data_IF_393097383686
#
_entry.id   IF_393097383686
#
_cell.length_a   1.000
_cell.length_b   1.000
_cell.length_c   1.000
_cell.angle_alpha   90.00
_cell.angle_beta   90.00
_cell.angle_gamma   90.00
#
_symmetry.space_group_name_H-M   'P 1'
#
loop_
_entity.id
_entity.type
_entity.pdbx_description
1 polymer ?
#
# COMPACT_ATOMS: atom_id res chain seq x y z
N UNK A 1 0.85 -78.61 17.88
CA UNK A 1 1.64 -77.61 16.85
C UNK A 1 1.15 -76.75 16.23
N UNK A 2 0.76 -75.86 16.31
CA UNK A 2 -0.15 -74.79 15.48
C UNK A 2 0.70 -73.74 14.73
N UNK A 3 0.95 -73.24 13.49
CA UNK A 3 1.85 -72.38 12.98
C UNK A 3 1.36 -70.93 13.30
N UNK A 4 1.92 -69.93 13.92
CA UNK A 4 1.68 -68.83 14.37
C UNK A 4 1.75 -67.59 13.28
N UNK A 5 0.83 -66.83 12.44
CA UNK A 5 0.87 -65.63 11.67
C UNK A 5 1.08 -64.38 12.67
N UNK A 6 1.55 -63.94 12.60
CA UNK A 6 2.22 -62.45 12.93
C UNK A 6 1.37 -61.52 12.45
N UNK A 7 0.83 -60.61 13.14
CA UNK A 7 0.51 -59.50 12.07
C UNK A 7 1.05 -58.27 12.86
N UNK A 8 1.53 -57.58 11.82
CA UNK A 8 2.13 -56.29 11.72
C UNK A 8 1.68 -54.86 11.82
N UNK A 9 1.05 -54.56 12.79
CA UNK A 9 0.48 -52.91 13.03
C UNK A 9 1.98 -52.01 12.75
N UNK A 10 2.18 -51.30 11.73
CA UNK A 10 3.36 -50.58 12.23
C UNK A 10 3.60 -50.01 10.47
N UNK A 11 2.95 -48.94 9.91
CA UNK A 11 3.15 -47.85 8.71
C UNK A 11 2.02 -47.30 8.72
N UNK A 12 1.19 -47.66 8.84
CA UNK A 12 -0.29 -46.80 8.50
C UNK A 12 -0.59 -45.86 9.16
N UNK A 13 -0.65 -45.65 10.35
CA UNK A 13 -0.86 -44.73 11.50
C UNK A 13 0.32 -43.77 11.26
N UNK A 14 1.21 -44.12 10.49
CA UNK A 14 2.77 -43.16 10.86
C UNK A 14 2.16 -41.69 9.79
N UNK A 15 1.97 -42.46 8.79
CA UNK A 15 1.50 -41.72 7.26
C UNK A 15 0.42 -41.22 7.18
N UNK A 16 -0.83 -41.65 7.80
CA UNK A 16 -2.12 -40.90 8.52
C UNK A 16 -1.48 -39.33 9.42
N UNK A 17 -1.03 -40.10 10.45
CA UNK A 17 -0.59 -38.48 11.18
C UNK A 17 0.38 -37.87 10.83
N UNK A 18 1.24 -37.94 9.61
CA UNK A 18 2.13 -36.99 8.83
C UNK A 18 1.18 -36.12 7.94
N UNK A 19 0.84 -37.15 7.41
CA UNK A 19 -0.66 -36.36 6.40
C UNK A 19 -1.56 -34.98 6.80
N UNK A 20 -1.69 -35.42 8.56
CA UNK A 20 -3.13 -35.07 9.38
C UNK A 20 -2.05 -33.80 9.74
N UNK A 21 -0.56 -33.87 10.10
CA UNK A 21 0.15 -32.78 10.69
C UNK A 21 0.51 -32.03 9.50
N UNK A 22 1.07 -32.27 8.14
CA UNK A 22 1.36 -31.27 7.21
C UNK A 22 -0.21 -30.74 6.74
N UNK A 23 -1.29 -31.15 6.87
CA UNK A 23 -2.65 -30.39 6.14
C UNK A 23 -2.39 -29.30 7.19
N UNK A 24 -2.26 -29.63 8.97
CA UNK A 24 -2.25 -28.75 9.75
C UNK A 24 -1.38 -27.59 9.42
N UNK A 25 -0.35 -27.31 9.62
CA UNK A 25 1.05 -27.03 8.75
C UNK A 25 0.31 -25.96 7.83
N UNK A 26 -0.04 -26.29 6.88
CA UNK A 26 -0.71 -25.91 5.54
C UNK A 26 -1.63 -25.19 5.84
N UNK A 27 -2.44 -25.21 6.48
CA UNK A 27 -4.02 -24.68 7.20
C UNK A 27 -3.39 -23.76 8.05
N UNK A 28 -2.64 -23.56 8.66
CA UNK A 28 -2.05 -22.46 9.88
C UNK A 28 -1.36 -21.61 8.98
N UNK A 29 -0.80 -22.07 7.85
CA UNK A 29 0.48 -21.41 7.03
C UNK A 29 -0.71 -20.02 6.31
N UNK A 30 -1.79 -20.98 5.59
CA UNK A 30 -2.88 -20.59 4.69
C UNK A 30 -3.59 -19.52 5.68
N UNK A 31 -3.51 -19.80 6.98
CA UNK A 31 -4.56 -18.59 7.68
C UNK A 31 -3.45 -17.41 8.00
N UNK A 32 -2.53 -17.94 8.29
CA UNK A 32 -1.23 -16.53 8.22
C UNK A 32 -1.25 -16.21 7.45
N UNK A 33 -1.06 -16.52 5.83
CA UNK A 33 -1.33 -15.75 4.71
C UNK A 33 -2.26 -14.93 4.64
N UNK A 34 -3.81 -15.24 4.81
CA UNK A 34 -5.09 -14.51 4.71
C UNK A 34 -5.02 -13.30 5.58
N UNK A 35 -4.82 -13.21 6.84
CA UNK A 35 -4.44 -12.95 7.79
C UNK A 35 -3.40 -11.81 7.57
N UNK A 36 -2.40 -11.95 6.95
CA UNK A 36 -1.29 -10.68 6.52
C UNK A 36 -1.45 -9.94 5.16
N UNK A 37 -2.00 -10.78 4.57
CA UNK A 37 -2.82 -10.22 2.85
C UNK A 37 -3.91 -9.34 3.46
N UNK A 38 -4.87 -9.22 4.46
CA UNK A 38 -5.75 -8.61 4.70
C UNK A 38 -5.68 -7.68 5.76
N UNK A 39 -4.41 -7.43 6.24
CA UNK A 39 -3.40 -6.51 6.71
C UNK A 39 -2.88 -5.88 6.16
N UNK A 40 -2.21 -6.17 4.93
CA UNK A 40 -1.94 -5.45 3.71
C UNK A 40 -3.15 -4.65 3.25
N UNK A 41 -3.64 -5.44 2.37
CA UNK A 41 -4.79 -5.13 1.38
C UNK A 41 -5.98 -4.10 2.03
N UNK A 42 -5.45 -2.56 1.91
CA UNK A 42 -6.62 -1.76 1.99
C UNK A 42 -6.60 -0.56 1.01
N UNK A 43 -6.02 -1.13 -0.39
CA UNK A 43 -5.94 -0.21 -0.94
C UNK A 43 -5.10 -0.95 -2.64
N UNK A 44 -6.17 -0.85 -3.93
CA UNK A 44 -5.78 -1.14 -5.13
C UNK A 44 -5.64 -2.16 -5.66
N UNK A 45 -6.13 -3.31 -5.26
CA UNK A 45 -6.52 -4.61 -5.89
C UNK A 45 -7.01 -4.67 -7.40
N UNK A 46 -7.87 -3.49 -7.60
CA UNK A 46 -8.29 -3.52 -9.44
C UNK A 46 -7.86 -2.85 -9.91
N UNK A 47 -6.28 -2.44 -9.69
CA UNK A 47 -5.29 -2.01 -10.40
C UNK A 47 -4.57 -3.02 -10.46
N UNK A 48 -4.00 -3.97 -9.85
CA UNK A 48 -3.15 -5.29 -9.88
C UNK A 48 -3.75 -6.09 -11.09
N UNK A 49 -4.84 -5.96 -10.47
CA UNK A 49 -5.57 -7.44 -11.87
C UNK A 49 -5.97 -7.12 -12.74
N UNK A 50 -5.67 -5.55 -13.93
CA UNK A 50 -6.32 -4.48 -14.66
C UNK A 50 -8.00 -5.00 -14.69
N UNK A 51 -8.18 -4.96 -13.98
CA UNK A 51 -9.93 -5.13 -13.36
C UNK A 51 -10.62 -3.64 -13.83
N UNK A 52 -11.10 -3.19 -14.92
CA UNK A 52 -11.96 -2.31 -15.39
C UNK A 52 -12.83 -1.73 -14.08
N UNK A 53 -12.19 -0.87 -13.31
CA UNK A 53 -12.96 -0.47 -12.30
C UNK A 53 -14.14 0.19 -13.06
N UNK A 54 -15.58 -0.29 -12.33
CA UNK A 54 -16.09 1.18 -12.84
C UNK A 54 -16.41 1.73 -11.91
N UNK A 55 -15.66 2.56 -11.82
CA UNK A 55 -15.43 4.36 -10.85
C UNK A 55 -15.38 5.07 -12.37
N UNK A 56 -16.27 6.12 -12.63
CA UNK A 56 -16.70 6.57 -14.00
C UNK A 56 -15.79 7.73 -14.29
N UNK A 57 -15.90 7.38 -15.67
CA UNK A 57 -14.95 8.64 -16.60
C UNK A 57 -15.72 10.49 -15.86
N UNK A 58 -15.13 10.40 -14.54
CA UNK A 58 -15.18 11.85 -13.84
C UNK A 58 -14.09 12.32 -14.54
N UNK A 59 -14.25 13.75 -14.28
CA UNK A 59 -13.17 14.60 -15.00
C UNK A 59 -11.62 14.46 -14.50
N UNK A 60 -10.71 14.22 -15.02
CA UNK A 60 -9.69 14.34 -15.26
C UNK A 60 -8.63 13.26 -14.18
N UNK A 61 -9.34 12.75 -13.22
CA UNK A 61 -8.88 12.11 -11.74
C UNK A 61 -8.15 10.60 -12.38
N UNK A 62 -9.10 9.77 -12.59
CA UNK A 62 -8.91 7.79 -12.67
C UNK A 62 -7.34 7.98 -13.69
N UNK A 63 -7.33 9.26 -14.84
CA UNK A 63 -5.89 9.05 -15.32
C UNK A 63 -4.71 9.09 -14.86
N UNK A 64 -4.96 9.60 -13.80
CA UNK A 64 -3.49 9.88 -13.46
C UNK A 64 -2.82 9.02 -12.83
N UNK A 65 -3.64 8.03 -11.80
CA UNK A 65 -3.27 6.65 -10.98
C UNK A 65 -2.76 5.59 -12.36
N UNK A 66 -3.88 5.63 -13.17
CA UNK A 66 -2.99 4.63 -14.29
C UNK A 66 -2.26 4.75 -15.48
N UNK A 67 -1.83 5.86 -15.10
CA UNK A 67 -0.91 6.37 -15.93
C UNK A 67 0.39 6.09 -15.10
N UNK A 68 0.50 6.23 -13.67
CA UNK A 68 1.84 6.04 -12.38
C UNK A 68 1.97 4.70 -12.50
N UNK A 69 0.45 3.89 -12.50
CA UNK A 69 0.77 2.45 -12.41
C UNK A 69 1.35 1.59 -13.35
N UNK A 70 1.29 2.23 -15.14
CA UNK A 70 1.72 1.63 -16.16
C UNK A 70 3.12 1.84 -16.20
N UNK A 71 3.59 2.82 -15.78
CA UNK A 71 5.57 3.36 -16.07
C UNK A 71 6.05 1.66 -15.08
N UNK A 72 5.46 0.79 -14.08
CA UNK A 72 6.10 -0.10 -13.48
C UNK A 72 7.61 -0.11 -12.75
N UNK A 73 7.74 1.67 -12.15
CA UNK A 73 8.59 1.80 -11.29
C UNK A 73 8.39 1.82 -9.61
N UNK A 74 9.47 1.17 -9.22
CA UNK A 74 9.48 0.47 -7.64
C UNK A 74 8.85 2.31 -7.09
N UNK A 75 9.24 2.81 -7.19
CA UNK A 75 9.09 4.04 -6.32
C UNK A 75 7.76 4.57 -6.29
N UNK A 76 7.24 4.49 -7.40
CA UNK A 76 5.82 4.91 -7.86
C UNK A 76 5.09 3.76 -6.78
N UNK A 77 5.11 2.54 -6.79
CA UNK A 77 4.04 1.99 -5.70
C UNK A 77 4.85 2.19 -4.12
N UNK A 78 6.15 2.21 -3.98
CA UNK A 78 6.41 3.13 -2.58
C UNK A 78 5.29 4.17 -2.14
N UNK A 79 5.71 5.23 -3.48
CA UNK A 79 4.96 6.31 -2.76
C UNK A 79 3.06 6.16 -2.84
N UNK A 80 2.68 5.44 -3.36
CA UNK A 80 1.28 4.95 -3.39
C UNK A 80 1.47 3.88 -2.28
N UNK A 81 2.09 4.01 -1.19
CA UNK A 81 1.74 2.90 -0.26
C UNK A 81 1.92 1.70 -0.02
N UNK A 82 2.45 0.67 -1.16
CA UNK A 82 2.43 -0.47 -1.54
C UNK A 82 3.24 -0.85 -0.78
N UNK A 83 2.71 -1.41 0.63
CA UNK A 83 4.19 -2.37 1.16
C UNK A 83 4.12 -3.63 1.41
N UNK A 84 2.82 -4.26 -0.06
CA UNK A 84 2.55 -5.56 -0.07
C UNK A 84 2.86 -6.30 -1.37
N UNK A 85 3.33 -7.00 -2.00
CA UNK A 85 3.29 -7.58 -3.48
C UNK A 85 2.61 -9.24 -3.49
N UNK A 86 1.74 -9.53 -4.13
CA UNK A 86 1.73 -10.94 -4.27
C UNK A 86 1.38 -11.35 -5.53
N UNK A 87 2.37 -12.27 -5.89
CA UNK A 87 3.10 -12.63 -7.04
C UNK A 87 3.25 -14.38 -6.97
N UNK A 88 2.76 -14.84 -8.32
CA UNK A 88 3.13 -16.24 -9.00
C UNK A 88 5.02 -15.68 -9.30
N UNK A 89 5.91 -17.00 -8.68
CA UNK A 89 7.23 -16.87 -9.24
C UNK A 89 7.85 -15.68 -8.08
N UNK A 90 8.90 -15.18 -8.32
CA UNK A 90 9.44 -13.82 -8.29
C UNK A 90 9.49 -12.56 -7.93
N UNK A 91 9.94 -12.33 -7.38
CA UNK A 91 9.98 -10.51 -6.56
C UNK A 91 9.52 -9.52 -8.16
N UNK A 92 8.44 -8.87 -8.47
CA UNK A 92 8.60 -7.55 -9.16
C UNK A 92 9.89 -6.82 -9.07
N UNK A 93 10.63 -6.44 -8.11
CA UNK A 93 11.24 -5.29 -7.82
C UNK A 93 12.14 -5.84 -7.16
N UNK A 94 13.76 -5.29 -7.27
CA UNK A 94 14.40 -5.77 -6.10
C UNK A 94 14.54 -5.11 -4.76
N UNK A 95 15.27 -5.68 -4.05
CA UNK A 95 14.87 -5.68 -2.69
C UNK A 95 13.66 -5.82 -1.83
N UNK A 96 12.68 -6.36 -2.77
CA UNK A 96 11.38 -6.83 -1.77
C UNK A 96 12.06 -8.27 -1.31
N UNK A 97 11.65 -8.03 0.04
CA UNK A 97 11.71 -9.08 1.34
C UNK A 97 10.18 -10.34 0.70
N UNK A 98 11.01 -11.35 0.64
CA UNK A 98 9.66 -12.94 0.49
C UNK A 98 9.22 -13.02 2.22
N UNK A 99 7.83 -12.85 2.15
CA UNK A 99 7.43 -12.92 3.83
C UNK A 99 6.97 -14.57 3.63
N UNK A 100 6.11 -14.66 2.81
CA UNK A 100 5.25 -16.37 2.83
C UNK A 100 5.37 -16.80 1.18
N UNK A 101 4.32 -17.78 0.50
CA UNK A 101 4.14 -18.53 0.02
C UNK A 101 4.73 -19.92 -0.16
N UNK A 102 4.45 -20.94 -1.50
CA UNK A 102 4.96 -21.89 -1.70
C UNK A 102 6.16 -22.09 -2.11
N UNK A 103 6.93 -23.17 -1.19
CA UNK A 103 8.05 -23.36 -2.13
C UNK A 103 8.27 -23.32 -3.56
N UNK A 104 9.70 -23.00 -3.75
CA UNK A 104 9.55 -23.43 -5.95
C UNK A 104 9.68 -24.92 -6.68
N UNK A 105 10.18 -25.76 -5.56
CA UNK A 105 10.40 -26.90 -5.58
C UNK A 105 9.05 -27.99 -5.26
N UNK A 106 7.89 -27.48 -5.37
CA UNK A 106 6.81 -28.34 -4.88
C UNK A 106 5.80 -28.92 -6.08
N UNK A 107 6.75 -29.85 -6.39
CA UNK A 107 6.30 -30.17 -8.21
C UNK A 107 4.61 -30.42 -8.56
N UNK A 108 4.15 -30.96 -7.42
CA UNK A 108 2.58 -31.04 -7.27
C UNK A 108 1.56 -30.56 -6.20
N UNK A 109 1.97 -29.25 -6.12
CA UNK A 109 0.32 -28.71 -5.62
C UNK A 109 -0.54 -28.21 -7.13
N UNK A 110 -1.46 -28.77 -6.61
CA UNK A 110 -2.85 -28.15 -7.42
C UNK A 110 -3.19 -27.06 -6.93
N UNK A 111 -2.61 -26.16 -6.20
CA UNK A 111 -3.13 -25.31 -5.26
C UNK A 111 -1.69 -24.51 -4.96
N UNK A 112 -0.80 -23.98 -5.82
CA UNK A 112 0.15 -23.14 -5.31
C UNK A 112 0.09 -21.69 -4.75
N UNK A 113 0.50 -21.38 -3.71
CA UNK A 113 0.00 -20.53 -2.99
C UNK A 113 0.76 -19.15 -3.97
N UNK A 114 0.60 -17.80 -3.78
CA UNK A 114 0.85 -17.28 -4.38
C UNK A 114 2.33 -16.48 -3.39
N UNK A 115 3.45 -16.33 -3.77
CA UNK A 115 4.44 -15.32 -2.82
C UNK A 115 3.83 -14.00 -2.71
N UNK A 116 4.07 -13.84 -1.00
CA UNK A 116 4.03 -12.59 -0.40
C UNK A 116 5.32 -11.71 -0.53
N UNK A 117 5.61 -10.51 -0.95
CA UNK A 117 6.56 -10.00 -0.74
C UNK A 117 6.18 -8.50 -0.02
N UNK A 118 7.24 -7.86 0.94
CA UNK A 118 7.25 -6.59 2.05
C UNK A 118 8.14 -5.70 1.51
N UNK A 119 7.65 -4.73 1.02
CA UNK A 119 8.53 -3.29 0.82
C UNK A 119 8.82 -2.95 2.12
N UNK A 120 9.75 -2.22 2.49
CA UNK A 120 10.71 -1.66 3.57
C UNK A 120 10.68 -0.35 3.06
N UNK A 121 10.78 0.04 1.98
CA UNK A 121 10.61 1.60 1.63
C UNK A 121 8.87 2.19 1.49
N UNK A 122 8.63 1.47 1.19
CA UNK A 122 7.02 2.04 0.88
C UNK A 122 6.87 3.62 2.11
N UNK A 123 5.53 4.37 1.60
CA UNK A 123 5.49 5.33 2.76
C UNK A 123 4.42 5.07 3.60
N UNK A 124 4.17 5.81 4.40
CA UNK A 124 3.14 5.72 5.42
C UNK A 124 1.96 6.46 4.12
N UNK A 125 0.58 5.58 4.11
CA UNK A 125 -0.32 5.62 3.87
C UNK A 125 -0.97 7.95 3.84
N UNK A 126 -0.17 8.05 5.29
CA UNK A 126 -0.80 9.55 5.44
C UNK A 126 0.87 9.73 6.36
N UNK A 127 1.37 11.26 5.73
CA UNK A 127 2.51 11.83 6.27
C UNK A 127 2.23 13.72 6.09
N UNK A 128 2.83 13.55 7.34
CA UNK A 128 3.48 15.25 7.45
C UNK A 128 4.26 15.85 6.86
N UNK A 129 4.71 16.38 5.79
CA UNK A 129 5.79 17.41 5.84
C UNK A 129 5.78 18.89 5.62
N UNK A 130 6.74 19.46 5.71
CA UNK A 130 6.99 20.80 6.49
C UNK A 130 7.60 22.23 4.99
N UNK A 131 7.76 21.18 3.58
CA UNK A 131 8.29 21.60 2.89
C UNK A 131 6.94 21.61 1.91
N UNK A 132 6.70 22.57 0.90
CA UNK A 132 5.65 22.88 -0.09
C UNK A 132 6.07 23.38 -1.73
N UNK A 133 5.78 23.19 -2.53
CA UNK A 133 6.66 23.87 -3.81
C UNK A 133 5.22 23.72 -4.49
N UNK A 134 4.90 25.19 -5.04
CA UNK A 134 4.18 24.69 -5.91
C UNK A 134 4.22 24.20 -7.49
N UNK A 135 3.85 23.63 -8.15
CA UNK A 135 3.80 22.89 -9.18
C UNK A 135 2.38 23.08 -10.40
N UNK A 136 3.03 22.75 -11.54
CA UNK A 136 2.36 22.29 -12.44
C UNK A 136 1.78 21.27 -12.48
N UNK A 137 1.23 20.22 -13.40
CA UNK A 137 0.85 19.33 -13.41
C UNK A 137 1.78 18.35 -14.00
N UNK A 138 2.97 19.05 -14.99
CA UNK A 138 4.15 18.12 -15.55
C UNK A 138 4.85 17.98 -14.30
N UNK A 139 5.64 19.33 -13.57
CA UNK A 139 6.69 19.53 -12.62
C UNK A 139 6.57 18.90 -11.22
N UNK A 140 4.84 17.89 -11.30
CA UNK A 140 4.67 17.05 -10.31
C UNK A 140 4.66 15.66 -10.32
N UNK A 141 4.53 15.86 -12.32
CA UNK A 141 4.51 14.45 -12.54
C UNK A 141 6.48 13.94 -12.68
N UNK A 142 7.11 14.88 -12.87
CA UNK A 142 8.31 14.67 -13.30
C UNK A 142 9.18 14.36 -11.54
N UNK A 143 8.32 15.16 -10.47
CA UNK A 143 9.00 15.44 -9.64
C UNK A 143 8.61 13.57 -8.74
N UNK A 144 7.50 13.09 -9.21
CA UNK A 144 7.94 11.56 -8.59
C UNK A 144 8.29 10.47 -8.69
N UNK A 145 9.76 10.83 -9.95
CA UNK A 145 10.29 10.16 -9.77
C UNK A 145 12.34 11.16 -9.83
N UNK A 146 12.48 12.16 -9.69
CA UNK A 146 13.44 13.10 -9.16
C UNK A 146 13.88 12.65 -7.64
N UNK A 147 15.11 11.62 -7.31
CA UNK A 147 15.79 11.39 -6.44
C UNK A 147 16.24 12.58 -5.80
N UNK A 148 16.20 13.90 -6.12
CA UNK A 148 16.94 15.79 -5.76
C UNK A 148 15.96 15.80 -5.09
N UNK A 149 14.38 16.05 -5.43
CA UNK A 149 12.92 15.72 -4.57
C UNK A 149 12.40 14.91 -3.78
N UNK A 150 12.99 14.25 -2.95
CA UNK A 150 12.52 13.82 -2.10
C UNK A 150 10.72 13.75 -1.57
N UNK A 151 9.78 12.39 -1.62
CA UNK A 151 8.48 13.22 -1.52
C UNK A 151 8.21 12.83 0.02
N UNK A 152 9.12 12.48 0.69
CA UNK A 152 9.09 12.52 2.14
C UNK A 152 9.36 13.64 3.16
N UNK A 153 9.60 14.98 2.10
CA UNK A 153 10.00 16.06 2.35
C UNK A 153 9.13 17.30 2.10
N UNK A 154 8.66 16.55 0.42
CA UNK A 154 8.52 17.97 -0.28
C UNK A 154 6.99 17.66 -0.53
N UNK A 155 5.93 18.45 -0.58
CA UNK A 155 4.95 18.14 -1.31
C UNK A 155 4.65 19.25 -2.50
N UNK A 156 4.59 18.54 -3.45
CA UNK A 156 4.30 19.34 -4.96
C UNK A 156 2.81 19.79 -5.17
N UNK A 157 1.89 21.27 -4.68
CA UNK A 157 0.86 21.25 -4.62
C UNK A 157 0.45 21.84 -6.03
N UNK A 158 -0.65 21.65 -6.99
CA UNK A 158 -1.17 22.37 -7.83
C UNK A 158 -2.27 23.03 -7.25
N UNK A 159 -2.07 24.28 -7.08
CA UNK A 159 -2.84 25.63 -7.16
C UNK A 159 -3.54 26.55 -7.92
N UNK A 160 -4.68 27.00 -7.54
CA UNK A 160 -5.41 27.60 -8.23
C UNK A 160 -4.65 28.51 -9.00
N UNK A 161 -4.80 29.34 -9.75
CA UNK A 161 -4.11 30.71 -10.59
C UNK A 161 -4.31 32.02 -9.02
N UNK A 162 -3.78 32.22 -8.49
CA UNK A 162 -3.11 33.53 -7.40
C UNK A 162 -3.41 33.07 -6.09
N UNK A 163 -3.55 31.81 -5.90
CA UNK A 163 -3.47 31.42 -4.58
C UNK A 163 -2.09 30.97 -4.14
N UNK A 164 -1.87 31.47 -2.89
CA UNK A 164 -0.77 31.38 -2.24
C UNK A 164 -0.58 29.88 -1.21
N UNK A 165 0.75 29.56 -1.32
CA UNK A 165 1.35 28.64 -0.84
C UNK A 165 1.00 28.75 0.68
N UNK A 166 0.87 27.44 1.24
CA UNK A 166 0.53 27.53 2.85
C UNK A 166 1.58 27.97 3.01
N UNK A 167 1.70 28.46 4.39
CA UNK A 167 2.55 29.37 5.19
C UNK A 167 3.28 28.00 5.54
N UNK A 168 4.62 27.15 6.18
CA UNK A 168 4.86 26.29 6.46
C UNK A 168 6.32 26.32 7.08
N UNK A 169 6.40 25.52 8.66
CA UNK A 169 7.46 26.06 9.25
C UNK A 169 8.24 24.34 9.37
N UNK A 170 9.94 24.72 8.73
CA UNK A 170 10.61 23.70 9.14
C UNK A 170 10.56 22.42 10.27
N UNK A 171 10.20 21.60 10.38
CA UNK A 171 9.99 20.50 11.42
C UNK A 171 10.34 19.36 11.20
N UNK A 172 10.88 18.53 11.97
CA UNK A 172 10.96 17.13 11.91
C UNK A 172 9.98 16.38 13.26
N UNK A 173 9.85 15.19 12.84
CA UNK A 173 8.90 14.43 14.14
C UNK A 173 7.45 14.68 14.06
N UNK A 174 6.73 15.07 13.05
CA UNK A 174 5.08 14.77 12.46
C UNK A 174 5.12 13.46 12.82
N UNK A 175 3.61 13.27 13.22
CA UNK A 175 2.90 12.24 13.27
C UNK A 175 1.91 12.21 12.73
N UNK A 176 1.07 10.74 11.55
CA UNK A 176 0.04 11.01 11.08
C UNK A 176 -0.74 9.42 11.30
N UNK A 177 -1.76 9.06 11.57
CA UNK A 177 -2.47 8.05 12.20
C UNK A 177 -3.32 7.88 11.06
N UNK A 178 -3.95 7.00 10.79
CA UNK A 178 -5.69 7.09 9.58
C UNK A 178 -5.94 5.80 10.83
N UNK A 179 -7.54 6.34 11.30
CA UNK A 179 -8.32 6.25 12.51
C UNK A 179 -9.55 5.88 11.84
N UNK A 180 -9.78 6.29 10.67
CA UNK A 180 -10.81 5.42 9.67
C UNK A 180 -10.60 5.67 8.54
N UNK A 181 -10.82 4.62 7.75
CA UNK A 181 -11.09 4.44 5.92
C UNK A 181 -12.20 3.76 5.50
N UNK A 182 -13.06 4.27 5.19
CA UNK A 182 -14.19 4.34 4.34
C UNK A 182 -13.74 4.99 3.11
N UNK A 183 -15.37 4.18 2.00
CA UNK A 183 -15.12 4.36 0.45
C UNK A 183 -15.04 6.18 0.45
N UNK A 184 -16.04 6.57 1.10
CA UNK A 184 -16.83 8.03 1.13
C UNK A 184 -15.90 9.16 2.15
N UNK A 185 -15.35 8.95 3.31
CA UNK A 185 -14.78 9.32 4.69
C UNK A 185 -13.15 8.93 4.93
N UNK A 186 -12.27 9.70 5.45
CA UNK A 186 -11.60 9.31 6.03
C UNK A 186 -11.00 10.27 7.22
N UNK A 187 -10.84 9.58 8.41
CA UNK A 187 -10.48 10.09 9.71
C UNK A 187 -8.61 9.91 9.89
N UNK A 188 -7.56 10.96 9.89
CA UNK A 188 -6.54 10.66 10.21
C UNK A 188 -6.74 11.74 11.19
N UNK A 189 -5.91 11.07 12.50
CA UNK A 189 -5.01 12.01 13.69
C UNK A 189 -3.57 12.32 13.19
N UNK A 190 -3.18 13.33 13.69
CA UNK A 190 -1.91 14.58 12.89
C UNK A 190 -1.56 14.78 14.39
N UNK A 191 -0.26 14.63 14.86
CA UNK A 191 0.62 15.58 15.74
C UNK A 191 1.28 16.27 14.80
N UNK A 192 0.90 17.48 14.36
CA UNK A 192 1.97 18.39 14.04
C UNK A 192 3.31 19.14 14.41
N UNK A 193 4.25 18.66 14.47
CA UNK A 193 5.48 19.59 15.60
C UNK A 193 5.54 20.69 14.88
N UNK A 194 4.82 21.66 13.97
CA UNK A 194 5.14 23.01 12.98
C UNK A 194 3.81 22.66 12.16
N UNK A 195 3.69 23.90 11.43
CA UNK A 195 2.78 24.02 10.60
C UNK A 195 3.36 23.20 9.13
N UNK A 196 2.37 22.56 8.39
CA UNK A 196 2.72 21.47 8.03
C UNK A 196 1.77 21.00 6.66
N UNK A 197 1.93 20.15 5.65
CA UNK A 197 0.78 19.73 4.94
C UNK A 197 0.74 17.86 4.98
N UNK A 198 -0.62 17.53 5.80
CA UNK A 198 -0.36 16.35 5.14
C UNK A 198 -0.97 15.88 4.34
N UNK A 199 -0.01 15.31 3.62
CA UNK A 199 -0.39 14.14 2.65
C UNK A 199 -0.97 12.73 2.18
N UNK A 200 -1.94 12.41 1.53
CA UNK A 200 -2.24 10.94 1.60
C UNK A 200 -2.07 10.22 0.16
N UNK A 201 -1.53 9.47 0.54
CA UNK A 201 -1.33 9.12 -0.83
C UNK A 201 -2.50 8.39 -1.38
N UNK A 202 -4.31 9.03 -1.25
CA UNK A 202 -5.04 8.42 -2.38
C UNK A 202 -5.07 9.42 -3.28
N UNK A 203 -6.17 9.10 -4.87
CA UNK A 203 -6.23 10.00 -5.66
C UNK A 203 -7.30 10.57 -5.08
N UNK A 204 -6.53 12.15 -5.39
CA UNK A 204 -7.27 13.26 -5.43
C UNK A 204 -8.64 13.33 -6.20
N UNK A 205 -10.17 13.55 -5.36
CA UNK A 205 -11.00 13.71 -6.65
C UNK A 205 -11.38 15.17 -6.33
N UNK A 206 -12.60 15.76 -7.29
CA UNK A 206 -13.29 17.35 -6.65
C UNK A 206 -14.05 16.78 -5.66
N UNK A 207 -14.80 15.33 -5.68
CA UNK A 207 -15.65 15.56 -4.55
C UNK A 207 -15.27 15.51 -2.67
N UNK A 208 -13.79 15.14 -2.64
CA UNK A 208 -13.51 15.42 -1.01
C UNK A 208 -13.51 16.95 -0.83
N UNK A 209 -13.98 16.99 0.47
CA UNK A 209 -13.59 17.92 1.16
C UNK A 209 -12.84 17.47 2.32
N UNK A 210 -12.30 18.78 2.65
CA UNK A 210 -11.25 18.41 4.08
C UNK A 210 -11.73 19.11 5.18
N UNK A 211 -11.67 18.80 6.64
CA UNK A 211 -11.73 19.67 7.76
C UNK A 211 -10.18 20.02 9.05
N UNK A 212 -9.84 20.55 9.54
CA UNK A 212 -9.02 20.15 10.43
C UNK A 212 -9.72 20.71 11.57
N UNK A 213 -9.94 19.77 12.45
CA UNK A 213 -10.31 20.38 13.84
C UNK A 213 -11.65 20.71 13.87
N UNK A 214 -12.46 20.13 12.90
CA UNK A 214 -14.17 20.34 12.65
C UNK A 214 -14.19 21.88 11.66
N UNK A 215 -13.29 22.79 11.60
CA UNK A 215 -13.17 23.58 10.86
C UNK A 215 -12.59 23.35 8.97
N UNK A 216 -13.76 23.68 8.29
CA UNK A 216 -13.35 23.51 6.72
C UNK A 216 -11.56 24.06 6.84
N UNK A 217 -11.36 23.42 5.71
CA UNK A 217 -9.66 23.57 5.43
C UNK A 217 -9.41 23.08 4.06
N UNK A 218 -8.98 24.06 3.07
CA UNK A 218 -8.55 23.76 1.76
C UNK A 218 -7.67 22.15 1.79
N UNK A 219 -8.06 21.23 0.37
CA UNK A 219 -7.82 20.25 -0.33
C UNK A 219 -7.53 20.20 -1.42
N UNK A 220 -5.46 20.47 -1.73
CA UNK A 220 -4.90 20.29 -2.59
C UNK A 220 -4.86 18.90 -3.29
N UNK A 221 -4.50 19.09 -4.61
CA UNK A 221 -3.52 17.62 -5.12
C UNK A 221 -2.05 18.39 -5.17
N UNK A 222 -1.48 16.92 -4.39
CA UNK A 222 -0.50 16.76 -4.15
C UNK A 222 0.29 16.02 -4.90
N UNK A 223 1.64 16.17 -5.36
CA UNK A 223 2.48 14.77 -6.48
C UNK A 223 1.61 14.12 -6.74
N UNK A 224 1.23 14.63 -8.03
CA UNK A 224 0.14 14.31 -9.04
C UNK A 224 -0.79 13.72 -9.00
N UNK A 225 -0.75 12.91 -7.50
CA UNK A 225 -2.00 11.89 -7.69
C UNK A 225 -2.47 12.54 -6.58
N UNK A 226 -1.45 12.68 -5.14
CA UNK A 226 -2.11 12.81 -3.59
C UNK A 226 -3.10 13.16 -3.30
N UNK A 227 -3.66 13.51 -2.10
CA UNK A 227 -4.71 14.68 -1.13
C UNK A 227 -3.49 15.10 -0.52
N UNK A 228 -3.61 16.64 -0.27
CA UNK A 228 -3.20 17.56 0.56
C UNK A 228 -3.72 18.17 1.15
N UNK A 229 -3.26 18.19 2.65
CA UNK A 229 -4.52 19.31 3.54
C UNK A 229 -3.31 20.00 4.42
N UNK A 230 -3.09 21.45 4.38
CA UNK A 230 -2.93 21.98 5.76
C UNK A 230 -3.24 21.77 6.89
N UNK A 231 -2.25 21.76 7.54
CA UNK A 231 -2.39 21.68 9.02
C UNK A 231 -1.44 22.58 9.88
N UNK A 232 -1.66 22.82 10.90
CA UNK A 232 -1.74 23.64 12.11
C UNK A 232 -1.16 22.83 13.15
N UNK A 233 0.30 23.24 14.00
CA UNK A 233 0.70 22.52 15.05
C UNK A 233 -0.35 22.67 16.71
#
# INVERSE_FOLDING_TARGET
>A
AEPWTRFSRGSEHRDEAEALTESASQREQLKRYVRLSREAFVGNRHVEERLSSIEGEGPRAPRRLASVLADDERALFDFASVAWYVRRGEAPFSGLERAGGDDDDADEALFRIPNLYRSRTAFPRALVVHRAVAASEAEARAALLDPSRPLREYAFLELDPGEPLPSLTDCAGSTASIEEAMANRMVVDVEACGDGVLVVSDSWFPGWQARVDSAPAPLYRADYLARAVPVSA
#
